data_IF_313556477048
#
_entry.id   IF_313556477048
#
_cell.length_a   1.000
_cell.length_b   1.000
_cell.length_c   1.000
_cell.angle_alpha   90.00
_cell.angle_beta   90.00
_cell.angle_gamma   90.00
#
_symmetry.space_group_name_H-M   'P 1'
#
loop_
_entity.id
_entity.type
_entity.pdbx_description
1 polymer ?
#
# COMPACT_ATOMS: atom_id res chain seq x y z
N UNK A 1 -1.86 -10.92 -57.33
CA UNK A 1 -0.04 -11.19 -57.22
C UNK A 1 0.46 -12.05 -56.29
N UNK A 2 -0.72 -13.99 -56.41
CA UNK A 2 0.40 -14.91 -55.75
C UNK A 2 0.33 -16.23 -56.94
N UNK A 3 1.86 -15.47 -56.82
CA UNK A 3 2.28 -17.23 -58.40
C UNK A 3 3.60 -17.02 -57.59
N UNK A 4 3.80 -16.43 -56.63
CA UNK A 4 5.48 -16.98 -56.28
C UNK A 4 5.49 -18.20 -55.18
N UNK A 5 4.24 -19.12 -54.76
CA UNK A 5 3.91 -19.86 -53.54
C UNK A 5 4.17 -21.21 -53.93
N UNK A 6 3.73 -21.54 -55.42
CA UNK A 6 3.79 -23.49 -55.83
C UNK A 6 5.07 -23.53 -55.89
N UNK A 7 5.95 -22.87 -56.18
CA UNK A 7 7.60 -23.48 -56.80
C UNK A 7 8.35 -23.82 -55.73
N UNK A 8 7.91 -23.66 -54.03
CA UNK A 8 8.46 -23.57 -53.32
C UNK A 8 9.19 -25.32 -52.51
N UNK A 9 8.39 -26.20 -53.64
CA UNK A 9 8.23 -27.36 -52.81
C UNK A 9 8.49 -28.87 -54.09
N UNK A 10 8.70 -27.86 -55.33
CA UNK A 10 9.21 -28.76 -56.39
C UNK A 10 10.80 -29.59 -56.11
N UNK A 11 10.79 -30.42 -55.68
CA UNK A 11 12.09 -31.03 -55.75
C UNK A 11 13.63 -30.40 -57.05
N UNK A 12 14.61 -29.66 -57.00
CA UNK A 12 15.56 -29.85 -57.50
C UNK A 12 16.07 -31.07 -58.44
N UNK A 13 15.73 -30.91 -59.54
CA UNK A 13 15.96 -32.14 -60.77
C UNK A 13 17.41 -32.18 -60.96
N UNK A 14 18.44 -31.45 -60.59
CA UNK A 14 19.72 -30.86 -60.62
C UNK A 14 20.17 -30.95 -59.35
N UNK A 15 21.85 -31.43 -58.78
CA UNK A 15 22.78 -30.83 -58.45
C UNK A 15 22.93 -29.20 -58.33
N UNK A 16 23.30 -28.67 -59.13
CA UNK A 16 23.10 -27.23 -59.45
C UNK A 16 22.33 -26.41 -58.98
N UNK A 17 20.79 -26.65 -59.38
CA UNK A 17 19.67 -26.30 -58.57
C UNK A 17 19.42 -26.49 -56.69
N UNK A 18 20.20 -27.71 -56.42
CA UNK A 18 19.97 -28.57 -55.22
C UNK A 18 20.74 -27.02 -54.59
N UNK A 19 22.30 -27.24 -54.60
CA UNK A 19 23.10 -26.04 -54.29
C UNK A 19 22.34 -24.95 -54.08
N UNK A 20 22.22 -24.05 -54.88
CA UNK A 20 21.69 -23.24 -55.07
C UNK A 20 20.10 -22.64 -54.04
N UNK A 21 19.36 -23.87 -54.20
CA UNK A 21 18.68 -23.62 -53.05
C UNK A 21 18.95 -23.69 -51.69
N UNK A 22 19.27 -24.67 -51.88
CA UNK A 22 20.31 -24.34 -50.09
C UNK A 22 21.20 -23.57 -49.79
N UNK A 23 21.81 -22.77 -50.77
CA UNK A 23 22.24 -21.52 -50.17
C UNK A 23 21.68 -20.67 -49.63
N UNK A 24 20.20 -20.44 -50.33
CA UNK A 24 19.38 -19.92 -50.49
C UNK A 24 18.21 -19.58 -49.32
N UNK A 25 18.23 -21.34 -48.69
CA UNK A 25 17.76 -21.78 -47.97
C UNK A 25 18.37 -21.10 -46.35
N UNK A 26 19.88 -21.30 -46.23
CA UNK A 26 20.71 -21.21 -45.61
C UNK A 26 21.09 -19.47 -45.25
N UNK A 27 20.57 -18.62 -46.36
CA UNK A 27 20.55 -17.40 -46.02
C UNK A 27 19.57 -17.29 -44.87
N UNK A 28 18.25 -17.49 -45.45
CA UNK A 28 17.28 -17.46 -45.02
C UNK A 28 17.13 -17.43 -43.54
N UNK A 29 17.95 -18.31 -43.03
CA UNK A 29 17.42 -19.22 -41.45
C UNK A 29 18.73 -18.59 -41.19
N UNK A 30 20.03 -17.79 -41.48
CA UNK A 30 20.86 -16.89 -41.05
C UNK A 30 19.92 -15.48 -40.49
N UNK A 31 19.23 -15.10 -41.52
CA UNK A 31 18.62 -13.75 -41.46
C UNK A 31 17.10 -13.73 -40.24
N UNK A 32 16.79 -15.31 -40.22
CA UNK A 32 15.63 -15.29 -39.09
C UNK A 32 16.16 -15.65 -37.50
N UNK A 33 17.32 -16.33 -37.84
CA UNK A 33 18.06 -16.44 -36.22
C UNK A 33 17.97 -15.71 -35.34
N UNK A 34 18.91 -14.06 -35.66
CA UNK A 34 18.76 -13.35 -34.76
C UNK A 34 17.49 -12.60 -34.40
N UNK A 35 16.21 -12.60 -35.18
CA UNK A 35 14.81 -12.52 -35.08
C UNK A 35 14.06 -13.48 -33.98
N UNK A 36 14.38 -14.37 -34.13
CA UNK A 36 13.80 -15.34 -33.08
C UNK A 36 14.39 -15.60 -31.63
N UNK A 37 15.79 -15.07 -31.52
CA UNK A 37 16.44 -14.61 -30.19
C UNK A 37 16.10 -13.43 -29.90
N UNK A 38 15.84 -12.44 -30.39
CA UNK A 38 14.78 -11.57 -29.82
C UNK A 38 13.83 -11.44 -29.44
N UNK A 39 12.58 -12.02 -30.40
CA UNK A 39 11.44 -12.66 -29.86
C UNK A 39 11.78 -13.74 -28.70
N UNK A 40 12.12 -14.11 -28.36
CA UNK A 40 12.42 -14.90 -27.22
C UNK A 40 12.88 -14.13 -26.31
N UNK A 41 13.62 -13.11 -26.19
CA UNK A 41 14.01 -11.75 -25.19
C UNK A 41 12.76 -11.14 -24.87
N UNK A 42 12.13 -10.88 -25.68
CA UNK A 42 10.71 -9.78 -25.82
C UNK A 42 9.32 -10.48 -25.22
N UNK A 43 9.42 -11.81 -25.49
CA UNK A 43 9.03 -12.56 -24.63
C UNK A 43 8.54 -12.96 -23.21
N UNK A 44 10.38 -12.72 -22.50
CA UNK A 44 10.53 -13.34 -21.70
C UNK A 44 10.48 -11.93 -20.35
N UNK A 45 10.59 -10.61 -21.72
CA UNK A 45 10.72 -9.54 -20.61
C UNK A 45 8.58 -9.18 -20.61
N UNK A 46 8.15 -9.34 -21.62
CA UNK A 46 6.72 -9.53 -21.17
C UNK A 46 6.21 -10.41 -20.26
N UNK A 47 6.68 -11.45 -19.63
CA UNK A 47 6.13 -12.05 -18.24
C UNK A 47 7.09 -11.78 -17.36
N UNK A 48 8.12 -11.07 -16.93
CA UNK A 48 8.55 -9.96 -16.25
C UNK A 48 7.23 -8.87 -16.06
N UNK A 49 6.59 -7.67 -16.96
CA UNK A 49 5.84 -7.01 -17.36
C UNK A 49 4.67 -7.34 -16.61
N UNK A 50 4.16 -8.96 -16.72
CA UNK A 50 2.52 -9.26 -15.91
C UNK A 50 2.82 -9.44 -14.90
N UNK A 51 4.42 -9.92 -14.52
CA UNK A 51 4.35 -10.47 -13.18
C UNK A 51 4.60 -8.95 -12.44
N UNK A 52 5.35 -7.87 -12.52
CA UNK A 52 5.17 -6.79 -12.46
C UNK A 52 3.69 -6.11 -11.94
N UNK A 53 2.67 -6.35 -13.10
CA UNK A 53 1.11 -5.50 -12.70
C UNK A 53 0.33 -6.36 -12.07
N UNK A 54 0.86 -7.88 -11.92
CA UNK A 54 0.11 -8.64 -10.78
C UNK A 54 0.65 -8.48 -9.51
N UNK A 55 1.62 -8.14 -9.56
CA UNK A 55 2.20 -7.57 -8.08
C UNK A 55 1.76 -5.99 -7.62
N UNK A 56 1.51 -4.98 -8.45
CA UNK A 56 1.07 -3.97 -8.20
C UNK A 56 -0.33 -4.14 -8.54
N UNK A 57 -1.43 -4.53 -8.48
CA UNK A 57 -2.54 -5.29 -8.28
C UNK A 57 -2.88 -5.89 -7.09
N UNK A 58 -1.64 -6.79 -6.96
CA UNK A 58 -2.28 -7.12 -5.01
C UNK A 58 -1.56 -6.34 -4.25
N UNK A 59 -1.10 -5.44 -4.43
CA UNK A 59 -0.42 -3.92 -3.42
C UNK A 59 -1.66 -2.87 -3.63
N UNK A 60 -2.20 -2.28 -4.82
CA UNK A 60 -3.21 -1.96 -4.58
C UNK A 60 -4.63 -2.41 -3.43
N UNK A 61 -4.70 -3.70 -3.75
CA UNK A 61 -6.14 -4.60 -3.56
C UNK A 61 -5.47 -4.56 -1.60
N UNK A 62 -4.74 -4.49 -1.32
CA UNK A 62 -4.10 -4.88 -0.29
C UNK A 62 -3.73 -3.62 1.02
N UNK A 63 -3.56 -2.16 -0.07
CA UNK A 63 -3.44 -1.03 0.57
C UNK A 63 -3.83 -0.49 1.55
N UNK A 64 -5.06 -0.59 1.87
CA UNK A 64 -5.72 0.05 2.99
C UNK A 64 -5.36 -1.07 4.50
N UNK A 65 -5.31 -2.70 3.99
CA UNK A 65 -4.45 -2.99 5.41
C UNK A 65 -3.37 -3.24 5.54
N UNK A 66 -2.38 -2.84 4.42
CA UNK A 66 -0.94 -2.05 4.76
C UNK A 66 -1.41 -0.25 5.86
N UNK A 67 -1.97 0.37 4.94
CA UNK A 67 -2.25 1.36 5.64
C UNK A 67 -2.62 1.29 7.52
N UNK A 68 -3.61 0.08 7.86
CA UNK A 68 -3.82 -0.12 9.05
C UNK A 68 -2.80 -0.38 9.84
N UNK A 69 -2.12 -1.74 9.11
CA UNK A 69 -0.61 -2.07 10.03
C UNK A 69 0.10 -0.87 10.44
N UNK A 70 0.51 -0.26 8.99
CA UNK A 70 1.45 1.22 9.46
C UNK A 70 0.52 2.11 10.67
N UNK A 71 -0.13 2.47 10.52
CA UNK A 71 -1.44 3.03 11.49
C UNK A 71 -1.01 2.94 13.16
N UNK A 72 -1.23 1.07 13.34
CA UNK A 72 -1.15 -0.02 14.11
C UNK A 72 0.62 0.54 15.19
N UNK A 73 1.56 0.57 13.78
CA UNK A 73 2.97 0.40 14.04
C UNK A 73 3.38 1.93 14.95
N UNK A 74 2.57 2.94 14.12
CA UNK A 74 2.86 4.27 14.50
C UNK A 74 2.20 4.64 15.94
N UNK A 75 1.28 3.49 16.04
CA UNK A 75 0.61 4.18 17.25
C UNK A 75 1.46 3.76 18.66
N UNK A 76 2.28 2.37 18.60
CA UNK A 76 2.95 1.50 19.31
C UNK A 76 3.47 2.24 19.08
N UNK A 77 4.41 3.22 18.74
CA UNK A 77 6.04 4.32 18.94
C UNK A 77 5.59 5.13 19.89
N UNK A 78 4.57 5.77 20.85
CA UNK A 78 3.89 6.45 21.79
C UNK A 78 3.79 5.21 22.88
N UNK A 79 4.27 5.84 23.79
CA UNK A 79 4.39 5.24 25.55
C UNK A 79 3.21 6.58 26.39
N UNK A 80 1.92 6.15 26.31
CA UNK A 80 1.08 7.13 27.31
C UNK A 80 1.45 6.95 28.92
N UNK A 81 2.25 7.46 29.56
CA UNK A 81 2.38 7.57 30.94
C UNK A 81 1.43 8.47 31.99
N UNK A 82 0.87 9.28 31.45
CA UNK A 82 -0.16 9.77 32.21
C UNK A 82 -1.20 10.32 31.68
N UNK A 83 -2.45 10.66 32.26
CA UNK A 83 -3.16 11.71 31.36
C UNK A 83 -3.71 13.02 32.60
N UNK A 84 -3.31 14.17 32.44
CA UNK A 84 -3.32 14.98 33.86
C UNK A 84 -5.01 16.16 33.19
N UNK A 85 -5.42 16.31 34.03
CA UNK A 85 -6.51 17.43 34.11
C UNK A 85 -5.74 18.61 34.08
N UNK A 86 -5.91 19.75 33.08
CA UNK A 86 -4.97 21.00 33.12
C UNK A 86 -6.37 22.32 33.28
N UNK A 87 -7.25 22.28 33.27
CA UNK A 87 -7.93 23.04 33.66
C UNK A 87 -9.66 23.14 34.30
N UNK A 88 -10.78 23.47 34.89
CA UNK A 88 -12.08 23.42 35.44
C UNK A 88 -12.41 25.03 35.08
N UNK A 89 -13.24 25.04 34.04
CA UNK A 89 -14.66 25.86 34.20
C UNK A 89 -14.83 27.04 34.55
N UNK A 90 -13.84 28.20 34.34
CA UNK A 90 -13.60 29.46 34.68
C UNK A 90 -13.95 30.29 33.68
N UNK A 91 -13.93 29.70 32.14
CA UNK A 91 -14.64 30.80 31.09
C UNK A 91 -15.29 29.38 29.82
N UNK A 92 -16.12 28.94 30.48
CA UNK A 92 -16.99 28.54 29.09
C UNK A 92 -16.80 26.57 28.80
N UNK A 93 -16.69 25.87 30.18
CA UNK A 93 -17.13 24.79 30.78
C UNK A 93 -16.27 23.74 29.84
N UNK A 94 -15.36 23.66 29.34
CA UNK A 94 -14.78 21.97 28.35
C UNK A 94 -13.43 21.86 29.62
N UNK A 95 -13.24 20.61 30.10
CA UNK A 95 -12.22 20.16 30.95
C UNK A 95 -10.52 19.82 29.84
N UNK A 96 -9.98 20.77 29.94
CA UNK A 96 -8.79 20.05 29.19
C UNK A 96 -7.58 19.57 29.88
N UNK A 97 -7.13 18.26 28.69
CA UNK A 97 -6.31 16.84 29.27
C UNK A 97 -5.06 17.37 28.47
N UNK A 98 -4.06 17.09 29.41
CA UNK A 98 -2.50 17.11 29.05
C UNK A 98 -1.92 15.82 29.34
N UNK A 99 -1.82 15.14 28.09
CA UNK A 99 -0.97 13.66 28.08
C UNK A 99 0.18 14.08 27.74
N UNK A 100 0.77 12.91 29.15
CA UNK A 100 2.44 12.49 28.97
C UNK A 100 2.73 11.59 29.17
N UNK A 101 4.15 10.92 28.20
CA UNK A 101 4.68 9.57 27.49
C UNK A 101 5.74 10.20 27.16
N UNK A 102 5.61 8.97 26.18
CA UNK A 102 7.56 9.29 25.43
C UNK A 102 6.27 9.14 23.93
N UNK A 103 7.46 9.96 22.93
CA UNK A 103 7.09 9.17 21.75
C UNK A 103 8.69 8.80 20.64
N UNK A 104 9.09 7.26 20.25
CA UNK A 104 10.42 7.04 20.07
C UNK A 104 11.24 7.36 21.03
N UNK A 105 10.97 7.46 22.37
CA UNK A 105 11.74 7.68 23.55
C UNK A 105 12.06 9.26 23.45
N UNK A 106 11.08 9.76 22.87
CA UNK A 106 11.28 11.38 23.10
C UNK A 106 10.36 11.87 24.39
N UNK A 107 10.63 12.41 25.14
CA UNK A 107 9.35 12.79 26.20
C UNK A 107 8.44 13.49 25.15
N UNK A 108 6.83 13.44 25.40
CA UNK A 108 6.07 14.48 24.97
C UNK A 108 4.96 15.16 25.93
N UNK A 109 4.71 16.40 25.86
CA UNK A 109 3.95 16.77 26.91
C UNK A 109 2.51 17.75 25.98
N UNK A 110 1.73 16.78 25.20
CA UNK A 110 0.35 17.32 24.60
C UNK A 110 -0.70 17.40 24.64
N UNK A 111 -1.65 18.61 24.43
CA UNK A 111 -2.86 18.39 24.55
C UNK A 111 -3.77 17.72 24.15
N UNK A 112 -4.97 17.30 24.72
CA UNK A 112 -5.31 15.85 24.22
C UNK A 112 -6.31 16.48 22.78
N UNK A 113 -6.86 17.60 23.07
CA UNK A 113 -7.33 18.43 21.59
C UNK A 113 -6.33 18.21 20.56
N UNK A 114 -5.00 17.90 20.43
CA UNK A 114 -4.14 17.31 19.19
C UNK A 114 -5.63 17.23 17.87
N UNK A 115 -4.56 17.37 17.01
CA UNK A 115 -5.81 16.97 15.52
C UNK A 115 -4.41 15.90 14.91
N UNK A 116 -3.66 15.16 15.78
CA UNK A 116 -3.11 14.37 15.09
C UNK A 116 -3.81 12.82 15.65
N UNK A 117 -4.53 12.17 14.77
CA UNK A 117 -5.14 10.90 15.11
C UNK A 117 -4.65 9.86 15.46
N UNK A 118 -2.92 9.72 14.65
CA UNK A 118 -2.20 8.70 15.53
C UNK A 118 -2.19 8.90 16.82
N UNK A 119 -1.91 9.81 17.41
CA UNK A 119 -1.77 10.02 18.44
C UNK A 119 -3.19 10.28 19.70
N UNK A 120 -4.36 10.39 18.73
CA UNK A 120 -5.16 10.43 19.48
C UNK A 120 -6.01 9.04 19.72
N UNK A 121 -5.13 7.87 18.91
CA UNK A 121 -5.51 6.33 18.55
C UNK A 121 -4.74 5.54 19.46
N UNK A 122 -3.70 6.39 19.87
CA UNK A 122 -2.48 5.84 21.23
C UNK A 122 -3.21 6.34 22.49
N UNK A 123 -3.45 7.48 22.61
CA UNK A 123 -4.20 7.34 24.03
C UNK A 123 -5.58 6.65 23.81
N UNK A 124 -5.69 6.70 22.98
CA UNK A 124 -7.71 5.60 23.69
C UNK A 124 -7.17 4.31 23.54
N UNK A 125 -6.15 3.99 23.20
CA UNK A 125 -5.67 2.48 23.83
C UNK A 125 -5.45 2.10 25.74
N UNK A 126 -4.71 3.60 26.02
CA UNK A 126 -4.78 3.70 27.44
C UNK A 126 -6.07 4.64 28.13
N UNK A 127 -6.83 3.94 27.66
CA UNK A 127 -8.34 4.51 28.28
C UNK A 127 -8.66 4.37 30.13
N UNK A 128 -7.21 3.36 30.26
CA UNK A 128 -7.30 3.28 32.17
C UNK A 128 -6.65 4.26 32.89
N UNK A 129 -5.94 5.02 31.98
CA UNK A 129 -5.07 6.51 32.23
C UNK A 129 -6.10 7.82 32.34
N UNK A 130 -7.44 7.22 32.25
CA UNK A 130 -8.07 8.69 32.08
C UNK A 130 -8.78 9.02 33.90
N UNK A 131 -8.23 9.82 34.01
CA UNK A 131 -8.89 10.19 35.75
C UNK A 131 -10.21 9.78 35.71
N UNK A 132 -10.79 8.96 36.51
CA UNK A 132 -12.09 8.37 37.13
C UNK A 132 -13.10 9.37 37.00
N UNK A 133 -12.68 10.62 37.90
CA UNK A 133 -13.78 11.89 37.70
C UNK A 133 -14.26 12.16 36.35
N UNK A 134 -13.65 11.98 35.09
CA UNK A 134 -14.04 12.39 33.78
C UNK A 134 -15.03 11.49 33.73
N UNK A 135 -14.79 10.06 33.90
CA UNK A 135 -15.44 9.76 33.59
C UNK A 135 -17.09 8.51 34.00
N UNK A 136 -17.25 9.53 34.87
CA UNK A 136 -17.97 9.51 36.25
C UNK A 136 -19.37 10.55 35.72
N UNK A 137 -18.51 11.62 34.93
CA UNK A 137 -19.42 12.81 35.02
C UNK A 137 -20.20 12.64 33.40
N UNK A 138 -21.47 12.18 33.31
CA UNK A 138 -22.40 12.71 32.22
C UNK A 138 -21.53 11.73 30.89
N UNK A 139 -23.15 10.73 30.26
CA UNK A 139 -23.16 10.53 29.43
C UNK A 139 -22.61 11.01 27.91
N UNK A 140 -23.57 13.07 28.38
CA UNK A 140 -22.68 13.50 27.27
C UNK A 140 -21.80 14.32 27.12
N UNK A 141 -20.57 13.50 27.80
CA UNK A 141 -19.14 13.91 27.77
C UNK A 141 -18.78 14.13 26.80
N UNK A 142 -17.97 15.48 26.74
CA UNK A 142 -17.26 15.57 25.35
C UNK A 142 -15.75 14.76 25.25
N UNK A 143 -15.48 13.78 25.58
CA UNK A 143 -14.26 13.20 26.16
C UNK A 143 -15.12 11.69 25.87
N UNK A 144 -16.09 11.70 26.15
CA UNK A 144 -16.55 10.26 25.73
C UNK A 144 -17.06 10.26 24.57
N UNK A 145 -18.03 11.95 23.81
CA UNK A 145 -18.24 11.68 22.52
C UNK A 145 -16.82 11.47 22.03
N UNK A 146 -16.01 12.32 22.24
CA UNK A 146 -14.63 12.42 20.89
C UNK A 146 -13.64 11.18 21.46
N UNK A 147 -13.58 10.44 22.19
CA UNK A 147 -13.12 9.28 22.25
C UNK A 147 -14.28 8.06 21.23
N UNK A 148 -15.55 7.89 21.32
CA UNK A 148 -16.49 7.15 20.89
C UNK A 148 -16.34 7.66 19.40
N UNK A 149 -16.45 9.16 19.05
CA UNK A 149 -16.04 9.63 17.29
C UNK A 149 -14.62 8.68 16.94
N UNK A 150 -13.77 8.99 17.82
CA UNK A 150 -12.35 8.37 16.83
C UNK A 150 -12.49 6.98 17.39
N UNK A 151 -13.35 5.67 18.33
CA UNK A 151 -13.18 4.70 17.71
C UNK A 151 -14.05 4.11 16.46
N UNK A 152 -15.18 5.25 16.36
CA UNK A 152 -16.00 4.87 15.62
C UNK A 152 -15.67 5.08 13.85
N UNK A 153 -14.48 6.13 14.11
CA UNK A 153 -13.30 6.32 12.80
C UNK A 153 -12.31 5.34 12.70
N UNK A 154 -11.91 5.09 13.35
CA UNK A 154 -10.67 3.99 13.49
C UNK A 154 -11.66 2.35 12.78
N UNK A 155 -12.86 2.54 13.22
CA UNK A 155 -13.74 1.03 12.71
C UNK A 155 -14.03 1.24 11.95
N UNK A 156 -13.93 2.77 10.96
CA UNK A 156 -14.18 2.91 9.48
C UNK A 156 -15.66 3.22 9.65
N UNK A 157 -16.42 3.74 10.50
CA UNK A 157 -18.02 3.86 10.57
C UNK A 157 -18.65 5.16 10.29
N UNK A 158 -17.28 5.94 9.89
CA UNK A 158 -17.54 7.33 9.45
C UNK A 158 -18.17 7.49 7.77
N UNK A 159 -19.20 6.92 7.72
CA UNK A 159 -20.30 7.83 6.27
C UNK A 159 -21.56 8.74 6.87
N UNK A 160 -21.44 9.92 6.48
CA UNK A 160 -22.06 10.97 6.85
C UNK A 160 -20.99 12.44 6.37
#
# INVERSE_FOLDING_TARGET
>A
MAKKTENQFTLPTTEAEARDRLSHLGGIIRDAEPLVAQLKRLQAAGEILQAAAAEAAFINEHLDGIRAADDDRAVREYEITDITLVGDARNGGMPSFTVHGTHRGCPIQQPLHSQNRIFLTAVSRHAELIPAAVLRRDPENPFNALMKHYADHARGYCNG
#
